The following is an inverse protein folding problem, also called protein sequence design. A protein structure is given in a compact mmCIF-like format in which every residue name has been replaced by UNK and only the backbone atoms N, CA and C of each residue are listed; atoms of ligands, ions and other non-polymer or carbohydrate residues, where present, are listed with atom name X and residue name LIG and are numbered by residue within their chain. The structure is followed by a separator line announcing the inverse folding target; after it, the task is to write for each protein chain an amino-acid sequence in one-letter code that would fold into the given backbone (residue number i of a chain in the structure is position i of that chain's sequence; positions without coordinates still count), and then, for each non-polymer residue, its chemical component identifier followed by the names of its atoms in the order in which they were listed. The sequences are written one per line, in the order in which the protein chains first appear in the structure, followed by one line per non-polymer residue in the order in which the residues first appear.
data_IF_752384071677
#
_entry.id   IF_752384071677
#
_cell.length_a   1.000
_cell.length_b   1.000
_cell.length_c   1.000
_cell.angle_alpha   90.00
_cell.angle_beta   90.00
_cell.angle_gamma   90.00
#
_symmetry.space_group_name_H-M   'P 1'
#
loop_
_entity.id
_entity.type
_entity.pdbx_description
1 polymer ?
#
# COMPACT_ATOMS: atom_id res chain seq x y z
N UNK A 1 -4.65 21.05 -3.60
CA UNK A 1 -4.96 20.28 -2.27
C UNK A 1 -5.18 21.45 -1.17
N UNK A 2 -6.33 20.88 -0.65
CA UNK A 2 -6.94 21.73 0.67
C UNK A 2 -6.69 21.37 2.30
N UNK A 3 -6.57 22.22 2.79
CA UNK A 3 -6.19 21.58 3.74
C UNK A 3 -7.31 21.96 5.13
N UNK A 4 -8.02 21.47 5.48
CA UNK A 4 -9.38 22.05 6.65
C UNK A 4 -8.76 21.98 7.63
N UNK A 5 -8.99 23.07 8.42
CA UNK A 5 -8.82 22.65 10.37
C UNK A 5 -10.10 22.89 10.88
N UNK A 6 -10.17 21.98 11.30
CA UNK A 6 -11.99 21.69 12.54
C UNK A 6 -11.81 21.66 13.56
N UNK A 7 -12.40 21.97 14.29
CA UNK A 7 -12.91 21.90 16.16
C UNK A 7 -13.78 20.71 16.08
N UNK A 8 -13.68 20.31 17.07
CA UNK A 8 -14.73 18.48 17.24
C UNK A 8 -14.70 18.90 18.53
N UNK A 9 -15.54 20.12 19.03
CA UNK A 9 -16.16 20.44 19.67
C UNK A 9 -17.94 19.95 19.67
N UNK A 10 -18.00 18.62 20.54
CA UNK A 10 -19.54 18.42 20.68
C UNK A 10 -20.47 18.13 19.54
N UNK A 11 -20.86 18.04 18.82
CA UNK A 11 -22.14 16.97 18.19
C UNK A 11 -21.79 17.84 16.08
N UNK A 12 -21.39 19.32 16.47
CA UNK A 12 -21.09 19.78 14.77
C UNK A 12 -19.32 20.05 14.88
N UNK A 13 -18.33 19.17 14.12
CA UNK A 13 -17.49 19.68 13.27
C UNK A 13 -16.96 21.60 12.89
N UNK A 14 -17.25 22.30 13.08
CA UNK A 14 -16.74 23.42 13.21
C UNK A 14 -15.55 23.82 12.49
N UNK A 15 -15.75 24.44 10.69
CA UNK A 15 -14.64 24.78 10.24
C UNK A 15 -13.78 26.03 11.24
N UNK A 16 -12.61 25.90 11.82
CA UNK A 16 -11.82 27.00 11.90
C UNK A 16 -11.49 27.63 10.51
N UNK A 17 -10.99 27.28 9.81
CA UNK A 17 -10.60 27.76 8.18
C UNK A 17 -10.21 26.82 7.60
N UNK A 18 -9.20 26.98 6.73
CA UNK A 18 -8.41 26.49 5.78
C UNK A 18 -7.58 26.99 4.89
N UNK A 19 -6.46 26.44 4.11
CA UNK A 19 -6.00 26.90 3.41
C UNK A 19 -5.22 26.22 2.05
N UNK A 20 -5.31 26.72 0.86
CA UNK A 20 -5.48 26.10 -0.35
C UNK A 20 -3.84 26.18 -1.33
N UNK A 21 -3.13 24.86 -1.54
CA UNK A 21 -2.33 24.80 -2.16
C UNK A 21 -2.44 24.66 -3.62
N UNK A 22 -1.77 25.14 -4.73
CA UNK A 22 -1.83 24.67 -6.01
C UNK A 22 -0.53 23.34 -5.66
N UNK A 23 -0.90 22.38 -6.19
CA UNK A 23 0.35 21.05 -6.81
C UNK A 23 1.31 21.40 -7.41
N UNK A 24 1.02 22.21 -8.43
CA UNK A 24 2.47 23.31 -8.93
C UNK A 24 3.52 23.56 -8.05
N UNK A 25 3.00 24.27 -7.22
CA UNK A 25 3.69 24.98 -6.10
C UNK A 25 4.82 23.98 -4.96
N UNK A 26 4.04 22.25 -5.15
CA UNK A 26 5.06 21.84 -4.20
C UNK A 26 6.15 21.33 -4.42
N UNK A 27 7.14 21.29 -3.61
CA UNK A 27 8.71 21.13 -3.97
C UNK A 27 8.57 19.73 -3.70
N UNK A 28 9.29 19.39 -5.25
CA UNK A 28 10.10 18.25 -5.44
C UNK A 28 11.37 17.77 -4.36
N UNK A 29 10.87 16.18 -3.43
CA UNK A 29 11.44 15.80 -3.03
C UNK A 29 12.35 14.31 -3.62
N UNK A 30 13.56 14.71 -3.71
CA UNK A 30 13.87 12.97 -3.80
C UNK A 30 14.67 12.26 -2.79
N UNK A 31 14.75 10.99 -2.06
CA UNK A 31 15.95 10.60 -1.53
C UNK A 31 17.20 10.62 -1.78
N UNK A 32 18.35 11.34 -1.08
CA UNK A 32 18.21 11.14 0.49
C UNK A 32 18.21 12.54 0.71
N UNK A 33 17.43 13.45 -0.12
CA UNK A 33 17.13 15.27 0.45
C UNK A 33 16.70 14.88 1.93
N UNK A 34 17.01 15.99 3.28
CA UNK A 34 16.33 16.38 4.17
C UNK A 34 15.42 16.10 3.63
N UNK A 35 14.46 16.46 5.27
CA UNK A 35 12.72 16.93 5.37
C UNK A 35 12.71 18.79 5.20
N UNK A 36 11.80 18.79 4.77
CA UNK A 36 11.41 20.39 4.53
C UNK A 36 10.91 20.82 5.88
N UNK A 37 11.25 22.04 6.26
CA UNK A 37 10.93 22.60 7.71
C UNK A 37 9.73 22.93 7.32
N UNK A 38 8.73 22.84 8.59
CA UNK A 38 7.75 23.17 8.81
C UNK A 38 7.27 24.18 8.36
N UNK A 39 6.56 25.03 8.00
CA UNK A 39 6.08 26.79 7.69
C UNK A 39 4.88 26.88 8.50
N UNK A 40 4.64 27.99 8.71
CA UNK A 40 3.11 29.19 9.40
C UNK A 40 2.11 29.18 8.12
N UNK A 41 1.07 28.64 8.17
CA UNK A 41 0.63 28.95 6.77
C UNK A 41 -0.85 29.73 7.49
N UNK A 42 -1.20 30.76 7.60
CA UNK A 42 -2.48 31.66 7.22
C UNK A 42 -4.12 30.93 7.24
N UNK A 43 -4.95 30.48 7.93
CA UNK A 43 -6.19 29.72 7.37
C UNK A 43 -7.00 31.14 6.95
N UNK A 44 -7.81 30.81 5.76
CA UNK A 44 -8.81 31.37 5.43
C UNK A 44 -10.23 31.11 5.64
N UNK A 45 -11.49 31.80 5.84
CA UNK A 45 -12.70 31.50 6.07
C UNK A 45 -13.07 31.26 4.77
N UNK A 46 -14.27 30.96 4.68
CA UNK A 46 -15.45 30.32 3.58
C UNK A 46 -15.32 31.51 2.73
N UNK A 47 -15.41 32.78 2.82
CA UNK A 47 -14.91 33.71 1.80
C UNK A 47 -14.01 34.41 1.67
N UNK A 48 -12.74 33.46 2.02
CA UNK A 48 -11.57 33.46 1.67
C UNK A 48 -10.81 35.44 2.29
N UNK A 49 -11.15 34.76 3.32
CA UNK A 49 -10.47 36.02 4.17
C UNK A 49 -9.84 35.36 5.31
N UNK A 50 -9.10 36.06 5.75
CA UNK A 50 -7.58 35.39 6.96
C UNK A 50 -8.28 35.59 7.63
N UNK A 51 -7.87 34.41 8.85
CA UNK A 51 -8.23 34.39 10.25
C UNK A 51 -7.37 34.66 11.20
N UNK A 52 -7.39 34.39 12.63
CA UNK A 52 -6.05 34.76 13.07
C UNK A 52 -5.33 32.92 13.45
N UNK A 53 -6.02 32.10 12.96
CA UNK A 53 -5.20 30.77 13.12
C UNK A 53 -4.48 30.72 12.02
N UNK A 54 -3.47 30.03 12.34
CA UNK A 54 -2.28 29.41 11.42
C UNK A 54 -2.60 27.62 11.74
N UNK A 55 -1.30 27.40 10.94
CA UNK A 55 -1.29 25.90 11.03
C UNK A 55 -0.48 25.64 10.66
N UNK A 56 1.06 24.91 11.08
CA UNK A 56 2.24 24.59 10.74
C UNK A 56 2.71 23.03 10.11
N UNK A 57 2.64 23.46 8.85
CA UNK A 57 2.91 21.90 8.20
C UNK A 57 4.22 21.77 7.66
N UNK A 58 4.57 21.02 6.85
CA UNK A 58 5.24 20.84 5.83
C UNK A 58 4.37 20.10 4.75
N UNK A 59 5.30 20.36 3.59
CA UNK A 59 4.21 19.67 2.10
C UNK A 59 5.64 19.65 1.18
N UNK A 60 5.33 18.38 -0.04
CA UNK A 60 6.36 18.54 -0.78
C UNK A 60 5.77 17.23 -1.81
N UNK A 61 6.40 17.19 -2.94
CA UNK A 61 6.47 15.99 -3.84
C UNK A 61 7.26 14.83 -3.78
N UNK A 62 6.88 13.58 -3.36
CA UNK A 62 8.20 12.38 -3.56
C UNK A 62 7.35 12.03 -4.53
N UNK A 63 8.41 10.46 -4.06
CA UNK A 63 8.18 9.28 -5.11
C UNK A 63 7.72 8.19 -4.35
N UNK A 64 7.41 7.48 -4.82
CA UNK A 64 6.96 6.20 -4.31
C UNK A 64 8.27 5.29 -2.89
N UNK A 65 9.46 5.75 -3.46
CA UNK A 65 10.37 5.79 -1.84
C UNK A 65 10.28 6.07 -1.02
N UNK A 66 10.02 7.21 -0.99
CA UNK A 66 9.49 8.23 0.17
C UNK A 66 7.96 7.04 0.65
N UNK A 67 7.28 6.44 0.09
CA UNK A 67 6.10 6.03 0.85
C UNK A 67 6.74 4.48 1.33
N UNK A 68 8.09 4.04 1.07
CA UNK A 68 8.24 2.90 1.56
C UNK A 68 9.40 2.96 2.92
N UNK A 69 9.62 4.27 2.89
CA UNK A 69 10.21 4.76 3.71
C UNK A 69 9.52 5.87 4.54
N UNK A 70 8.43 5.29 5.01
CA UNK A 70 8.21 6.66 5.61
C UNK A 70 8.66 7.21 7.43
N UNK A 71 9.22 5.88 7.96
CA UNK A 71 9.87 6.57 9.26
C UNK A 71 11.11 7.57 8.73
N UNK A 72 11.78 7.95 7.80
CA UNK A 72 12.66 9.27 7.49
C UNK A 72 12.14 10.80 7.51
N UNK A 73 10.46 10.75 7.77
CA UNK A 73 10.12 12.24 7.69
C UNK A 73 9.33 12.03 9.01
N UNK A 74 8.82 11.35 9.86
CA UNK A 74 8.20 11.43 10.93
C UNK A 74 9.30 11.67 12.23
N UNK A 75 10.01 11.28 11.47
CA UNK A 75 11.65 12.01 13.25
C UNK A 75 11.61 13.18 13.50
N UNK A 76 10.90 14.30 12.86
CA UNK A 76 10.82 16.31 13.29
C UNK A 76 9.39 15.95 13.78
N UNK A 77 8.92 15.28 13.68
CA UNK A 77 7.15 15.08 14.65
C UNK A 77 6.96 14.63 15.68
N UNK A 78 7.63 13.24 16.08
CA UNK A 78 7.77 12.71 17.28
C UNK A 78 8.34 12.89 18.37
N UNK A 79 7.75 14.01 19.71
CA UNK A 79 8.36 14.31 20.61
C UNK A 79 9.27 13.43 21.41
N UNK A 80 9.70 13.50 21.29
CA UNK A 80 11.07 12.86 21.73
C UNK A 80 11.08 13.08 23.39
N UNK A 81 11.10 11.91 23.68
CA UNK A 81 11.92 11.35 24.59
C UNK A 81 13.21 11.57 24.45
N UNK A 82 14.62 11.85 24.95
CA UNK A 82 15.98 11.73 25.23
C UNK A 82 16.67 10.91 24.17
N UNK A 83 16.03 9.69 24.87
CA UNK A 83 16.06 8.12 23.77
C UNK A 83 15.94 7.92 22.31
N UNK A 84 14.68 8.87 21.93
CA UNK A 84 14.30 8.56 20.66
C UNK A 84 14.74 9.79 19.81
N UNK A 85 15.91 10.82 19.95
CA UNK A 85 16.13 11.55 19.43
C UNK A 85 17.60 10.53 18.84
N UNK A 86 18.65 10.10 19.98
CA UNK A 86 19.30 9.47 19.19
C UNK A 86 18.74 8.13 17.87
N UNK A 87 17.74 7.56 18.26
CA UNK A 87 17.42 6.53 17.11
C UNK A 87 17.32 7.01 15.99
N UNK A 88 16.04 8.35 16.04
CA UNK A 88 15.74 9.30 14.82
C UNK A 88 16.97 9.81 14.11
N UNK A 89 17.60 10.35 14.75
CA UNK A 89 19.18 10.61 13.90
C UNK A 89 19.83 9.56 13.55
N UNK A 90 20.29 8.83 13.79
CA UNK A 90 20.14 7.04 13.25
C UNK A 90 19.74 6.52 12.28
N UNK A 91 18.52 7.14 12.15
CA UNK A 91 17.45 6.62 10.74
C UNK A 91 17.59 7.80 10.08
N UNK A 92 17.50 9.22 10.07
CA UNK A 92 17.61 10.80 9.39
C UNK A 92 19.19 10.15 8.16
N UNK A 93 20.14 9.23 9.00
CA UNK A 93 21.26 9.39 8.22
C UNK A 93 21.81 8.06 7.82
N UNK A 94 20.97 7.16 7.95
CA UNK A 94 21.21 5.48 7.27
C UNK A 94 19.90 5.55 5.96
N UNK A 95 20.38 6.16 4.78
CA UNK A 95 19.71 5.76 3.79
C UNK A 95 20.00 4.21 3.35
N UNK A 96 18.76 3.90 3.83
CA UNK A 96 18.54 2.51 3.42
C UNK A 96 18.63 2.05 1.62
N UNK A 97 19.57 0.98 1.67
CA UNK A 97 19.32 0.21 -0.01
C UNK A 97 18.12 -0.14 -0.53
N UNK A 98 17.69 1.00 -1.38
CA UNK A 98 16.45 0.56 -2.15
C UNK A 98 16.02 -0.64 -3.19
N UNK A 99 15.29 -1.15 -3.11
CA UNK A 99 15.63 -2.22 -4.47
C UNK A 99 14.16 -2.43 -5.14
N UNK A 100 13.80 -2.64 -6.32
CA UNK A 100 12.33 -2.92 -7.24
C UNK A 100 11.61 -3.57 -6.71
N UNK A 101 10.69 -4.21 -5.94
CA UNK A 101 10.40 -5.72 -6.13
C UNK A 101 9.20 -5.64 -7.18
N UNK A 102 9.57 -6.60 -8.05
CA UNK A 102 8.98 -7.02 -8.99
C UNK A 102 7.76 -8.15 -8.73
N UNK A 103 6.29 -7.81 -8.88
CA UNK A 103 5.50 -8.94 -8.80
C UNK A 103 4.96 -9.49 -10.19
N UNK A 104 5.32 -10.30 -11.00
CA UNK A 104 3.90 -10.42 -12.15
C UNK A 104 3.49 -11.24 -11.93
N UNK A 105 2.27 -10.97 -11.64
CA UNK A 105 0.68 -12.09 -11.54
C UNK A 105 0.46 -12.64 -12.77
N UNK A 106 0.34 -13.89 -12.83
CA UNK A 106 0.26 -14.64 -14.26
C UNK A 106 -0.96 -15.14 -14.09
N UNK A 107 -1.45 -16.07 -13.23
CA UNK A 107 -2.87 -17.11 -13.59
C UNK A 107 -3.44 -17.81 -11.78
N UNK A 108 -4.21 -17.85 -11.39
CA UNK A 108 -4.60 -18.83 -10.46
C UNK A 108 -5.40 -19.78 -11.05
N UNK A 109 -5.80 -21.06 -9.91
CA UNK A 109 -6.06 -22.08 -10.30
C UNK A 109 -7.03 -22.30 -9.30
N UNK A 110 -8.14 -23.36 -9.30
CA UNK A 110 -8.90 -23.91 -8.50
C UNK A 110 -9.49 -23.24 -7.04
N UNK A 111 -9.94 -22.23 -7.67
CA UNK A 111 -10.41 -20.84 -6.63
C UNK A 111 -11.68 -21.80 -5.85
N UNK A 112 -11.92 -21.60 -5.17
CA UNK A 112 -13.05 -21.32 -4.15
C UNK A 112 -14.37 -20.64 -3.97
N UNK A 113 -15.15 -20.32 -4.84
CA UNK A 113 -15.97 -19.39 -4.33
C UNK A 113 -17.28 -19.75 -3.80
N UNK A 114 -17.34 -18.32 -2.67
CA UNK A 114 -18.22 -18.77 -1.63
C UNK A 114 -19.75 -19.17 -2.14
N UNK A 115 -20.18 -18.25 -3.26
CA UNK A 115 -21.36 -18.98 -3.60
C UNK A 115 -21.09 -19.83 -5.08
N UNK A 116 -21.52 -20.45 -5.13
CA UNK A 116 -21.14 -21.85 -6.22
C UNK A 116 -21.49 -21.68 -6.83
N UNK A 117 -23.05 -20.65 -7.39
CA UNK A 117 -24.13 -20.48 -8.47
C UNK A 117 -23.40 -18.84 -9.08
N UNK A 118 -22.59 -18.68 -8.53
CA UNK A 118 -21.60 -17.37 -9.05
C UNK A 118 -21.20 -17.59 -10.60
N UNK A 119 -22.06 -17.32 -11.67
CA UNK A 119 -21.99 -16.96 -13.02
C UNK A 119 -19.90 -16.52 -13.80
N UNK A 120 -20.24 -15.38 -12.99
CA UNK A 120 -19.70 -14.42 -13.55
C UNK A 120 -18.74 -13.29 -12.39
N UNK A 121 -17.83 -14.58 -12.11
CA UNK A 121 -16.86 -13.64 -10.69
C UNK A 121 -15.96 -12.77 -11.38
N UNK A 122 -15.81 -11.76 -10.98
CA UNK A 122 -15.05 -10.66 -10.80
C UNK A 122 -13.53 -10.53 -10.18
N UNK A 123 -12.70 -11.46 -10.53
CA UNK A 123 -11.28 -11.93 -9.67
C UNK A 123 -10.19 -10.89 -10.23
N UNK A 124 -9.49 -10.25 -8.78
CA UNK A 124 -8.62 -9.41 -9.46
C UNK A 124 -7.61 -10.03 -7.71
N UNK A 125 -6.49 -9.54 -8.08
CA UNK A 125 -4.99 -9.77 -7.27
C UNK A 125 -4.61 -8.21 -6.60
N UNK A 126 -4.88 -8.43 -5.25
CA UNK A 126 -4.71 -7.61 -4.00
C UNK A 126 -3.22 -7.91 -4.00
N UNK A 127 -2.06 -7.13 -4.08
CA UNK A 127 -0.80 -7.28 -3.16
C UNK A 127 -0.26 -5.76 -2.31
N UNK A 128 -0.10 -6.24 -1.30
CA UNK A 128 0.64 -5.35 -0.28
C UNK A 128 1.71 -5.67 -0.02
N UNK A 129 2.33 -4.59 0.24
CA UNK A 129 3.62 -4.35 1.07
C UNK A 129 3.76 -3.49 1.92
N UNK A 130 3.87 -3.66 3.49
CA UNK A 130 3.65 -2.79 4.49
C UNK A 130 2.39 -2.09 4.49
N UNK A 131 2.81 -1.31 4.29
CA UNK A 131 1.40 -0.34 3.99
C UNK A 131 0.82 0.12 2.43
N UNK A 132 1.25 0.11 1.81
CA UNK A 132 1.62 0.18 0.10
C UNK A 132 0.74 -1.55 -0.55
N UNK A 133 -0.70 -1.00 -0.82
CA UNK A 133 -1.56 -1.32 -1.77
C UNK A 133 -2.01 -1.61 -2.84
N UNK A 134 -1.72 -2.06 -3.99
CA UNK A 134 -2.14 -2.60 -5.42
C UNK A 134 -2.89 -3.36 -5.80
N UNK A 135 -3.81 -3.02 -6.76
CA UNK A 135 -4.45 -4.44 -7.05
C UNK A 135 -4.45 -4.29 -8.73
N UNK A 136 -4.24 -5.90 -8.68
CA UNK A 136 -4.76 -6.16 -10.44
C UNK A 136 -5.74 -5.33 -11.22
N UNK A 137 -5.78 -5.11 -12.09
CA UNK A 137 -6.87 -5.29 -12.77
C UNK A 137 -7.66 -6.66 -12.58
N UNK A 138 -9.46 -6.70 -13.04
CA UNK A 138 -10.33 -7.59 -13.29
C UNK A 138 -9.66 -9.12 -14.26
N UNK A 139 -9.94 -10.07 -13.77
CA UNK A 139 -9.08 -11.15 -14.92
C UNK A 139 -10.33 -10.59 -16.15
N UNK A 140 -10.20 -10.98 -17.33
CA UNK A 140 -11.01 -11.42 -18.04
C UNK A 140 -11.17 -12.47 -18.03
N UNK A 141 -10.58 -13.55 -17.73
CA UNK A 141 -11.73 -14.82 -17.73
C UNK A 141 -12.26 -14.63 -16.31
N UNK A 142 -13.86 -14.80 -16.57
CA UNK A 142 -14.85 -15.18 -15.19
C UNK A 142 -15.30 -16.01 -15.30
N UNK A 143 -13.85 -17.16 -14.60
CA UNK A 143 -13.98 -18.11 -14.10
C UNK A 143 -13.21 -18.74 -12.58
N UNK A 144 -13.21 -19.80 -11.85
CA UNK A 144 -12.34 -20.48 -11.21
C UNK A 144 -10.58 -20.13 -11.14
N UNK A 145 -10.52 -20.02 -12.76
CA UNK A 145 -8.92 -20.19 -13.14
C UNK A 145 -9.14 -19.18 -13.63
N UNK A 146 -8.42 -17.58 -13.12
CA UNK A 146 -8.16 -16.72 -13.70
C UNK A 146 -7.23 -16.72 -14.51
N UNK A 147 -6.59 -15.35 -15.19
CA UNK A 147 -5.53 -15.38 -16.10
C UNK A 147 -5.65 -13.60 -15.82
N UNK A 148 -4.03 -12.85 -15.54
CA UNK A 148 -3.86 -11.87 -15.83
C UNK A 148 -2.91 -11.31 -16.53
N UNK A 149 -1.52 -11.62 -16.06
CA UNK A 149 -0.01 -11.60 -16.55
C UNK A 149 -0.04 -9.85 -16.38
N UNK A 150 -0.51 -9.65 -15.19
CA UNK A 150 0.13 -8.08 -15.38
C UNK A 150 1.08 -8.23 -14.08
N UNK A 151 2.36 -6.81 -14.10
CA UNK A 151 3.15 -6.70 -13.33
C UNK A 151 2.75 -5.53 -12.30
N UNK A 152 3.02 -6.03 -11.21
CA UNK A 152 2.86 -5.27 -10.09
C UNK A 152 4.00 -4.79 -9.65
N UNK A 153 4.27 -3.28 -9.02
CA UNK A 153 5.76 -2.68 -8.52
C UNK A 153 5.12 -2.02 -7.44
N UNK A 154 6.68 -2.55 -6.57
CA UNK A 154 6.96 -1.82 -5.45
C UNK A 154 8.16 -0.94 -5.17
N UNK A 155 8.08 -0.34 -3.87
CA UNK A 155 10.06 -0.49 -3.66
C UNK A 155 9.69 -0.70 -2.01
N UNK A 156 10.68 -1.72 -2.01
CA UNK A 156 11.34 -2.24 -0.87
C UNK A 156 12.84 -1.71 -0.03
N UNK A 157 13.25 -1.51 0.99
CA UNK A 157 14.23 -0.91 1.85
C UNK A 157 14.79 -1.87 2.62
N UNK A 158 16.27 -1.95 2.56
CA UNK A 158 17.01 -2.97 3.89
C UNK A 158 16.87 -2.46 4.88
N UNK A 159 17.00 -3.29 6.15
CA UNK A 159 16.75 -4.50 5.96
C UNK A 159 15.06 -5.17 5.64
N UNK A 160 15.04 -5.94 4.75
CA UNK A 160 13.44 -6.53 4.62
C UNK A 160 12.61 -7.09 5.45
N UNK A 161 12.24 -6.23 6.49
CA UNK A 161 11.41 -6.18 7.63
C UNK A 161 9.86 -6.87 6.92
N UNK A 162 9.92 -5.94 5.62
CA UNK A 162 7.88 -6.32 5.66
C UNK A 162 7.82 -7.75 4.83
N UNK A 163 6.65 -8.32 4.61
CA UNK A 163 6.19 -9.55 3.85
C UNK A 163 5.11 -8.65 2.81
N UNK A 164 5.59 -9.85 1.88
CA UNK A 164 4.78 -9.58 0.13
C UNK A 164 3.69 -10.72 0.82
N UNK A 165 2.01 -9.65 0.91
CA UNK A 165 0.80 -10.59 0.86
C UNK A 165 0.16 -10.10 -0.39
N UNK A 166 -0.07 -11.49 -1.17
CA UNK A 166 -0.98 -11.62 -2.35
C UNK A 166 -2.10 -12.16 -1.51
N UNK A 167 -3.32 -11.63 -1.96
CA UNK A 167 -4.76 -11.80 -1.58
C UNK A 167 -5.30 -11.87 -3.16
N UNK A 168 -6.28 -13.08 -3.54
CA UNK A 168 -6.93 -13.21 -4.20
C UNK A 168 -8.48 -12.88 -3.54
N UNK A 169 -9.20 -11.92 -4.49
CA UNK A 169 -10.03 -11.60 -4.30
C UNK A 169 -11.26 -11.47 -5.25
N UNK A 170 -12.39 -11.49 -4.81
CA UNK A 170 -13.57 -11.44 -5.72
C UNK A 170 -14.64 -10.50 -5.58
N UNK A 171 -14.67 -9.18 -6.06
CA UNK A 171 -15.64 -8.08 -5.90
C UNK A 171 -17.09 -8.85 -6.17
N UNK A 172 -17.54 -8.19 -4.98
CA UNK A 172 -19.16 -8.70 -4.79
C UNK A 172 -20.26 -7.86 -5.68
N UNK A 173 -19.67 -6.93 -5.60
CA UNK A 173 -20.64 -5.54 -6.47
C UNK A 173 -19.89 -4.78 -7.77
N UNK A 174 -20.68 -4.89 -8.96
CA UNK A 174 -19.78 -4.22 -9.87
C UNK A 174 -19.23 -2.27 -9.57
N UNK A 175 -20.70 -2.00 -8.37
CA UNK A 175 -20.55 -0.55 -8.27
C UNK A 175 -19.77 -0.44 -6.83
N UNK A 176 -19.19 -1.27 -6.53
CA UNK A 176 -19.17 -1.22 -4.70
C UNK A 176 -17.23 -1.52 -4.51
N UNK A 177 -17.07 -0.63 -3.90
CA UNK A 177 -15.78 -1.21 -3.47
C UNK A 177 -15.23 -2.70 -2.65
N UNK A 178 -16.79 -3.52 -1.92
CA UNK A 178 -16.58 -4.70 -1.69
C UNK A 178 -16.09 -5.68 -1.97
N UNK A 179 -15.08 -6.61 -1.63
CA UNK A 179 -14.48 -7.63 -2.19
C UNK A 179 -14.75 -8.92 -0.72
N UNK A 180 -14.84 -9.41 -1.49
CA UNK A 180 -14.45 -11.46 -0.93
C UNK A 180 -12.93 -12.03 -1.05
N UNK A 181 -12.06 -12.08 0.03
CA UNK A 181 -10.76 -13.18 0.20
C UNK A 181 -11.52 -14.31 -0.41
N UNK A 182 -10.36 -14.66 -1.65
CA UNK A 182 -10.65 -16.36 -1.89
C UNK A 182 -9.65 -17.01 -1.33
N UNK A 183 -8.55 -16.36 -1.03
CA UNK A 183 -7.25 -16.90 -0.38
C UNK A 183 -6.19 -16.07 -0.26
N UNK A 184 -4.84 -16.62 0.61
CA UNK A 184 -3.92 -14.99 0.44
C UNK A 184 -2.65 -16.09 0.79
N UNK A 185 -1.43 -15.51 0.09
CA UNK A 185 0.09 -15.99 0.45
C UNK A 185 0.81 -14.70 0.76
N UNK A 186 1.70 -15.63 1.70
CA UNK A 186 2.34 -14.61 2.55
C UNK A 186 3.71 -14.66 2.42
N UNK A 187 4.64 -14.23 2.11
CA UNK A 187 5.92 -14.15 1.35
C UNK A 187 7.12 -13.08 2.23
N UNK A 188 8.16 -13.20 2.92
CA UNK A 188 9.00 -12.73 3.47
C UNK A 188 9.81 -12.08 2.45
N UNK A 189 9.93 -10.75 2.61
CA UNK A 189 10.76 -10.10 1.42
C UNK A 189 12.29 -10.69 1.39
N UNK A 190 12.61 -11.30 2.26
CA UNK A 190 14.45 -11.63 2.69
C UNK A 190 14.38 -13.02 1.81
N UNK A 191 12.89 -14.02 1.63
CA UNK A 191 13.13 -15.20 0.62
C UNK A 191 12.70 -14.80 -1.04
N UNK A 192 13.37 -13.64 -1.09
CA UNK A 192 12.67 -12.86 -2.50
C UNK A 192 14.22 -13.29 -3.30
N UNK A 193 14.10 -13.80 -4.50
CA UNK A 193 15.42 -13.88 -4.60
C UNK A 193 16.01 -12.16 -5.45
N UNK A 194 17.25 -11.77 -5.58
CA UNK A 194 17.67 -10.90 -5.67
C UNK A 194 18.72 -11.08 -7.05
N UNK A 195 18.00 -10.30 -8.62
CA UNK A 195 18.41 -10.13 -9.35
C UNK A 195 19.58 -9.21 -9.63
N UNK A 196 20.29 -10.00 -9.77
CA UNK A 196 22.15 -9.26 -9.95
C UNK A 196 22.52 -9.56 -11.97
N UNK A 197 21.64 -10.10 -12.58
CA UNK A 197 21.64 -10.33 -13.88
C UNK A 197 20.54 -10.13 -14.76
N UNK A 198 20.32 -9.63 -16.22
CA UNK A 198 18.95 -9.44 -16.69
C UNK A 198 17.93 -10.75 -16.79
N UNK A 199 18.64 -11.86 -16.44
CA UNK A 199 17.46 -13.03 -16.45
C UNK A 199 16.67 -13.27 -16.13
N UNK A 200 15.36 -13.28 -17.08
CA UNK A 200 13.90 -13.43 -16.08
C UNK A 200 14.06 -14.38 -15.19
N UNK A 201 13.05 -13.95 -14.08
CA UNK A 201 12.94 -14.33 -12.71
C UNK A 201 11.79 -15.76 -13.23
N UNK A 202 12.17 -17.00 -12.58
CA UNK A 202 10.97 -18.22 -12.85
C UNK A 202 9.89 -17.68 -12.16
N UNK A 203 8.96 -17.72 -13.00
CA UNK A 203 7.25 -18.25 -12.55
C UNK A 203 7.01 -19.38 -11.76
N UNK A 204 6.52 -19.51 -10.23
CA UNK A 204 6.22 -20.42 -9.62
C UNK A 204 4.92 -20.68 -8.87
N UNK A 205 4.37 -21.54 -8.68
CA UNK A 205 3.10 -21.59 -7.98
C UNK A 205 3.35 -21.79 -6.62
N UNK A 206 2.29 -20.71 -5.90
CA UNK A 206 2.05 -20.61 -4.19
C UNK A 206 0.99 -21.32 -4.13
N UNK A 207 0.33 -22.47 -2.87
CA UNK A 207 -0.39 -22.11 -2.49
C UNK A 207 -1.07 -21.59 -1.68
N UNK A 208 -2.63 -20.95 -2.07
CA UNK A 208 -3.67 -19.82 -1.35
C UNK A 208 -3.65 -20.52 0.18
N UNK A 209 -3.35 -19.88 1.35
CA UNK A 209 -4.17 -20.31 2.56
C UNK A 209 -5.51 -19.70 2.69
N UNK A 210 -6.47 -20.26 2.74
CA UNK A 210 -7.89 -19.78 3.15
C UNK A 210 -8.19 -18.93 4.52
N UNK A 211 -8.92 -18.15 4.44
CA UNK A 211 -9.31 -18.00 6.12
C UNK A 211 -10.33 -19.07 6.30
N UNK A 212 -10.17 -18.60 7.91
CA UNK A 212 -10.28 -19.86 8.93
C UNK A 212 -12.21 -20.09 8.74
N UNK A 213 -12.46 -19.01 8.48
CA UNK A 213 -14.35 -19.10 8.71
C UNK A 213 -14.69 -19.89 7.71
N UNK A 214 -13.56 -20.18 5.98
CA UNK A 214 -14.18 -21.35 5.26
C UNK A 214 -13.55 -22.48 5.66
N UNK A 215 -12.38 -22.86 6.65
CA UNK A 215 -12.20 -23.93 6.99
C UNK A 215 -13.44 -25.18 7.77
N UNK A 216 -14.50 -24.36 8.51
CA UNK A 216 -15.17 -24.96 9.23
C UNK A 216 -16.61 -25.73 8.11
N UNK A 217 -16.91 -25.15 6.52
CA UNK A 217 -17.88 -25.49 5.80
C UNK A 217 -17.32 -26.91 5.23
N UNK A 218 -16.21 -27.45 4.99
CA UNK A 218 -15.37 -27.74 3.70
C UNK A 218 -14.11 -28.97 4.32
N UNK A 219 -14.95 -30.16 5.52
CA UNK A 219 -13.76 -31.58 5.26
C UNK A 219 -13.16 -31.73 3.94
N UNK A 220 -11.62 -31.37 3.99
CA UNK A 220 -11.32 -31.86 2.89
C UNK A 220 -11.17 -31.57 1.23
N UNK A 221 -10.93 -30.36 1.19
CA UNK A 221 -10.33 -29.60 -0.08
C UNK A 221 -9.42 -30.53 -0.30
N UNK A 222 -9.06 -31.80 -1.11
CA UNK A 222 -7.82 -32.62 -1.52
C UNK A 222 -6.75 -31.17 -2.66
N UNK A 223 -7.56 -30.65 -3.35
CA UNK A 223 -6.20 -29.13 -3.65
C UNK A 223 -6.52 -28.07 -3.40
N UNK A 224 -5.75 -27.36 -2.81
CA UNK A 224 -5.76 -26.02 -2.23
C UNK A 224 -5.23 -25.57 -3.69
N UNK A 225 -5.93 -23.91 -3.45
CA UNK A 225 -6.33 -22.64 -4.61
C UNK A 225 -4.89 -22.46 -4.51
N UNK A 226 -4.31 -22.14 -6.17
CA UNK A 226 -2.79 -21.61 -6.17
C UNK A 226 -2.98 -20.69 -7.09
N UNK A 227 -2.09 -20.16 -7.10
CA UNK A 227 -1.27 -18.65 -7.56
C UNK A 227 -0.40 -18.78 -8.09
N UNK A 228 0.24 -18.59 -9.53
CA UNK A 228 1.02 -18.39 -10.50
C UNK A 228 1.73 -16.99 -10.47
N UNK A 229 2.92 -16.88 -9.75
CA UNK A 229 3.54 -15.48 -9.63
C UNK A 229 5.38 -16.07 -10.02
N UNK A 230 5.43 -14.39 -10.58
CA UNK A 230 6.92 -14.63 -10.76
C UNK A 230 7.55 -12.90 -9.83
N UNK A 231 8.33 -13.48 -8.92
CA UNK A 231 8.75 -12.49 -8.41
C UNK A 231 10.16 -12.44 -7.70
N UNK A 232 10.78 -10.77 -7.91
CA UNK A 232 12.10 -10.93 -8.27
C UNK A 232 12.34 -9.29 -7.27
N UNK A 233 13.34 -9.13 -7.04
CA UNK A 233 14.04 -7.88 -6.20
C UNK A 233 15.19 -7.47 -7.15
#
# INVERSE_FOLDING_TARGET
MEVIVKDRANITNEIIGKVLFLVSDAPLRAPPDSCLAPQWYRLEDKNKKKVTAEVMMSFWMGTQVDEAFSGAWQSDSTIISNDGVALTRSQQYYSPRLWYLRVNVIQAQDLVLRDKNMKDPEIFVKATLGTVVVRSKVSPKKNVNPTWNEDIMFVAAEPFDDSLVLSVENKLHPKKEESVSLGRYVMALSNVQKRMNNAPASSKWYNLDMLEELKTEQKQVKFASKINVRISL
#
